data_IF_893112710038
#
_entry.id   IF_893112710038
#
_cell.length_a   1.000
_cell.length_b   1.000
_cell.length_c   1.000
_cell.angle_alpha   90.00
_cell.angle_beta   90.00
_cell.angle_gamma   90.00
#
_symmetry.space_group_name_H-M   'P 1'
#
loop_
_entity.id
_entity.type
_entity.pdbx_description
1 polymer ?
#
# COMPACT_ATOMS: atom_id res chain seq x y z
N UNK A 1 33.60 30.30 14.85
CA UNK A 1 33.50 29.35 14.05
C UNK A 1 32.27 28.18 14.12
N UNK A 2 31.01 29.04 13.39
CA UNK A 2 29.92 28.11 13.57
C UNK A 2 29.57 26.34 12.87
N UNK A 3 29.82 25.83 13.61
CA UNK A 3 29.65 24.21 13.16
C UNK A 3 28.24 24.39 12.46
N UNK A 4 29.01 23.19 11.20
CA UNK A 4 28.01 23.41 10.52
C UNK A 4 26.26 22.52 10.61
N UNK A 5 25.29 22.73 10.35
CA UNK A 5 23.67 21.94 10.92
C UNK A 5 24.03 20.91 10.74
N UNK A 6 23.45 19.96 11.88
CA UNK A 6 23.97 18.40 11.66
C UNK A 6 22.97 17.85 10.85
N UNK A 7 23.18 17.57 9.55
CA UNK A 7 21.83 17.43 8.92
C UNK A 7 21.40 16.49 9.76
N UNK A 8 20.00 15.91 9.82
CA UNK A 8 19.40 15.00 10.19
C UNK A 8 19.70 13.14 8.90
N UNK A 9 19.79 12.60 10.51
CA UNK A 9 20.18 10.97 10.14
C UNK A 9 18.81 11.06 8.92
N UNK A 10 19.28 9.98 8.03
CA UNK A 10 19.03 9.31 6.93
C UNK A 10 17.93 7.80 7.74
N UNK A 11 16.95 7.80 6.71
CA UNK A 11 16.26 6.97 7.18
C UNK A 11 16.87 5.31 6.74
N UNK A 12 17.77 5.06 5.95
CA UNK A 12 19.00 4.01 5.72
C UNK A 12 20.21 3.70 7.11
N UNK A 13 20.52 5.14 7.85
CA UNK A 13 21.28 5.58 8.88
C UNK A 13 20.67 4.85 10.32
N UNK A 14 19.07 5.57 10.29
CA UNK A 14 18.19 4.87 11.53
C UNK A 14 18.16 3.58 11.54
N UNK A 15 17.97 3.15 10.27
CA UNK A 15 17.54 1.80 10.20
C UNK A 15 19.06 0.72 11.02
N UNK A 16 20.01 1.09 10.03
CA UNK A 16 21.39 0.78 10.19
C UNK A 16 21.85 0.36 11.86
N UNK A 17 21.24 1.68 12.52
CA UNK A 17 21.60 2.07 13.87
C UNK A 17 20.77 1.12 14.91
N UNK A 18 19.66 1.03 14.35
CA UNK A 18 18.72 0.57 15.01
C UNK A 18 18.48 -1.37 15.22
N UNK A 19 20.11 -1.80 14.53
CA UNK A 19 20.11 -2.89 14.80
C UNK A 19 20.83 -3.56 15.62
N UNK A 20 21.70 -2.01 16.35
CA UNK A 20 22.07 -2.06 17.79
C UNK A 20 21.51 -1.73 18.71
N UNK A 21 20.76 -0.64 18.68
CA UNK A 21 20.04 -0.22 19.65
C UNK A 21 18.50 -0.40 19.16
N UNK A 22 17.50 -0.99 19.11
CA UNK A 22 16.00 -1.26 18.70
C UNK A 22 15.35 0.53 19.08
N UNK A 23 15.49 1.08 20.06
CA UNK A 23 14.83 2.16 20.11
C UNK A 23 15.29 3.49 18.92
N UNK A 24 15.87 2.83 18.66
CA UNK A 24 16.44 3.86 16.83
C UNK A 24 15.38 3.53 15.64
N UNK A 25 14.84 2.48 15.97
CA UNK A 25 13.72 2.39 14.86
C UNK A 25 12.20 2.93 15.28
N UNK A 26 11.97 3.70 16.13
CA UNK A 26 10.96 4.37 16.56
C UNK A 26 11.36 5.78 15.56
N UNK A 27 12.14 6.18 15.40
CA UNK A 27 12.24 7.58 14.15
C UNK A 27 12.00 6.92 12.71
N UNK A 28 12.28 5.74 12.40
CA UNK A 28 11.98 5.16 10.56
C UNK A 28 10.26 5.13 11.57
N UNK A 29 9.72 4.22 12.38
CA UNK A 29 8.46 4.32 12.73
C UNK A 29 7.50 5.72 12.86
N UNK A 30 7.88 6.36 12.79
CA UNK A 30 7.32 8.00 13.35
C UNK A 30 7.57 8.54 12.12
N UNK A 31 8.53 8.39 11.23
CA UNK A 31 8.01 9.17 9.92
C UNK A 31 7.41 8.76 8.43
N UNK A 32 7.27 7.36 8.95
CA UNK A 32 6.28 6.32 7.86
C UNK A 32 4.94 6.08 8.13
N UNK A 33 4.62 5.97 9.60
CA UNK A 33 3.46 5.84 10.17
C UNK A 33 2.34 5.90 9.44
N UNK A 34 1.90 7.41 9.52
CA UNK A 34 0.86 8.10 8.88
C UNK A 34 0.82 7.41 7.27
N UNK A 35 2.28 7.69 6.05
CA UNK A 35 1.52 7.13 4.92
C UNK A 35 1.38 5.63 4.65
N UNK A 36 1.88 4.93 5.49
CA UNK A 36 1.95 2.58 5.55
C UNK A 36 0.55 2.89 5.85
N UNK A 37 0.26 3.99 6.73
CA UNK A 37 -1.35 3.43 7.81
C UNK A 37 -2.74 3.80 6.13
N UNK A 38 -1.94 5.20 5.32
CA UNK A 38 -3.22 6.01 4.32
C UNK A 38 -2.98 4.70 3.42
N UNK A 39 -1.94 4.11 3.41
CA UNK A 39 -2.09 3.01 1.83
C UNK A 39 -2.69 1.91 2.34
N UNK A 40 -2.54 1.17 3.65
CA UNK A 40 -2.75 0.04 3.83
C UNK A 40 -4.74 0.42 4.43
N UNK A 41 -5.03 1.01 4.71
CA UNK A 41 -6.79 1.77 4.68
C UNK A 41 -7.14 2.08 3.78
N UNK A 42 -6.39 2.40 2.79
CA UNK A 42 -7.13 2.85 1.48
C UNK A 42 -6.96 1.52 0.89
N UNK A 43 -6.51 0.44 0.76
CA UNK A 43 -6.60 -0.90 0.83
C UNK A 43 -7.75 -1.86 1.11
N UNK A 44 -7.56 -1.90 2.65
CA UNK A 44 -8.43 -3.00 3.15
C UNK A 44 -9.58 -2.58 4.16
N UNK A 45 -9.45 -1.22 4.06
CA UNK A 45 -10.69 -0.39 5.02
C UNK A 45 -9.67 -0.09 6.40
N UNK A 46 -10.29 0.86 7.26
CA UNK A 46 -9.77 1.33 8.48
C UNK A 46 -9.68 -0.04 9.68
N UNK A 47 -10.79 -1.33 9.43
CA UNK A 47 -11.20 -2.15 10.72
C UNK A 47 -9.45 -2.71 10.53
N UNK A 48 -9.17 -2.92 9.29
CA UNK A 48 -8.19 -4.40 9.01
C UNK A 48 -7.06 -3.57 8.93
N UNK A 49 -7.08 -2.17 8.99
CA UNK A 49 -5.59 -1.50 8.70
C UNK A 49 -4.30 -1.67 9.65
N UNK A 50 -4.71 -1.06 10.69
CA UNK A 50 -3.92 -1.03 12.22
C UNK A 50 -3.53 -2.42 12.44
N UNK A 51 -4.13 -3.55 12.18
CA UNK A 51 -2.98 -5.10 12.43
C UNK A 51 -2.35 -5.05 11.32
N UNK A 52 -2.67 -4.86 9.94
CA UNK A 52 -1.53 -4.91 8.94
C UNK A 52 -0.70 -3.81 8.76
N UNK A 53 -0.40 -2.77 9.28
CA UNK A 53 0.34 -1.63 9.88
C UNK A 53 0.98 -2.41 11.26
N UNK A 54 0.77 -2.57 11.68
CA UNK A 54 1.56 -3.34 12.99
C UNK A 54 2.39 -4.68 12.83
N UNK A 55 1.71 -5.06 11.85
CA UNK A 55 2.52 -6.13 11.61
C UNK A 55 3.95 -5.93 9.89
N UNK A 56 3.23 -5.15 9.64
CA UNK A 56 4.32 -4.51 8.58
C UNK A 56 5.31 -3.56 9.32
N UNK A 57 5.51 -2.96 10.52
CA UNK A 57 6.55 -2.32 10.97
C UNK A 57 7.28 -3.76 11.98
N UNK A 58 6.46 -4.40 12.28
CA UNK A 58 7.28 -5.56 13.10
C UNK A 58 7.39 -6.09 12.34
N UNK A 59 7.21 -6.55 10.45
CA UNK A 59 8.55 -7.54 9.91
C UNK A 59 9.19 -6.33 9.66
N UNK A 60 9.25 -5.60 9.44
CA UNK A 60 10.37 -4.51 9.19
C UNK A 60 11.46 -4.44 10.36
N UNK A 61 11.21 -4.23 11.50
CA UNK A 61 11.87 -4.33 13.15
C UNK A 61 12.36 -5.48 12.35
N UNK A 62 12.01 -6.87 12.34
CA UNK A 62 12.64 -8.21 12.52
C UNK A 62 13.65 -8.64 11.29
N UNK A 63 13.26 -7.78 9.91
CA UNK A 63 14.02 -7.89 8.87
C UNK A 63 15.20 -6.69 8.76
N UNK A 64 14.99 -5.69 9.69
CA UNK A 64 15.99 -4.21 9.47
C UNK A 64 17.88 -4.48 9.59
N UNK A 65 18.32 -5.79 9.60
CA UNK A 65 19.66 -6.46 9.56
C UNK A 65 19.91 -6.70 8.46
N UNK A 66 18.95 -7.18 7.53
CA UNK A 66 19.03 -7.46 5.86
C UNK A 66 18.48 -6.51 5.13
N UNK A 67 18.55 -5.42 5.63
CA UNK A 67 17.77 -3.95 4.73
C UNK A 67 19.67 -3.75 3.87
N UNK A 68 19.06 -3.76 2.73
CA UNK A 68 20.72 -3.75 1.96
C UNK A 68 20.21 -1.62 0.87
N UNK A 69 20.59 -0.97 1.60
CA UNK A 69 20.67 0.45 0.85
C UNK A 69 20.92 -0.05 -0.71
N UNK A 70 21.88 -0.35 -0.66
CA UNK A 70 22.33 -0.53 -2.39
C UNK A 70 21.01 -0.45 -3.55
N UNK A 71 20.08 -1.58 -2.44
CA UNK A 71 19.20 -1.60 -3.44
C UNK A 71 17.63 -1.16 -3.38
N UNK A 72 17.80 0.03 -2.58
CA UNK A 72 16.98 1.03 -2.66
C UNK A 72 16.48 1.87 -1.21
N UNK A 73 15.46 2.39 -1.09
CA UNK A 73 15.14 3.59 -0.05
C UNK A 73 14.60 2.40 1.20
N UNK A 74 14.59 2.92 1.94
CA UNK A 74 13.93 2.43 3.41
C UNK A 74 12.22 2.36 3.12
N UNK A 75 11.49 3.57 2.68
CA UNK A 75 10.51 3.98 2.13
C UNK A 75 9.85 2.90 1.42
N UNK A 76 10.23 2.44 -0.19
CA UNK A 76 9.88 1.47 -1.05
C UNK A 76 10.02 0.51 -0.47
N UNK A 77 10.68 -0.04 0.60
CA UNK A 77 10.64 -1.69 1.26
C UNK A 77 9.48 -1.43 2.03
N UNK A 78 9.60 -0.68 2.52
CA UNK A 78 8.13 -0.75 4.24
C UNK A 78 6.84 -0.88 3.23
N UNK A 79 6.72 0.10 2.08
CA UNK A 79 5.69 -0.80 1.14
C UNK A 79 5.96 -1.71 0.26
N UNK A 80 6.64 -2.09 0.16
CA UNK A 80 6.33 -3.64 -0.37
C UNK A 80 6.09 -4.73 0.55
N UNK A 81 6.53 -4.34 2.08
CA UNK A 81 6.16 -5.44 3.04
C UNK A 81 4.64 -4.96 3.25
N UNK A 82 4.33 -3.59 3.25
CA UNK A 82 2.93 -3.83 3.25
C UNK A 82 1.75 -4.33 2.06
N UNK A 83 2.68 -4.01 0.90
CA UNK A 83 1.81 -4.96 -0.26
C UNK A 83 1.63 -6.40 -0.52
N UNK A 84 2.92 -6.82 0.42
CA UNK A 84 2.83 -8.00 0.81
C UNK A 84 1.68 -8.82 1.54
N UNK A 85 1.46 -8.07 2.50
CA UNK A 85 1.01 -8.22 4.11
C UNK A 85 -0.59 -8.23 3.76
N UNK A 86 -1.21 -6.90 2.64
CA UNK A 86 -2.18 -6.89 2.31
C UNK A 86 -2.62 -7.78 1.06
N UNK A 87 -1.46 -8.45 0.68
CA UNK A 87 -2.18 -9.79 -0.31
C UNK A 87 -1.75 -11.21 0.76
N UNK A 88 -1.65 -10.81 1.34
CA UNK A 88 -1.40 -12.13 1.89
C UNK A 88 -3.00 -12.00 2.91
N UNK A 89 -3.46 -11.09 3.91
CA UNK A 89 -4.78 -10.48 4.34
C UNK A 89 -6.16 -11.06 3.68
N UNK A 90 -5.69 -10.68 2.20
CA UNK A 90 -7.20 -11.10 1.44
C UNK A 90 -7.18 -12.49 0.93
N UNK A 91 -5.73 -12.95 0.39
CA UNK A 91 -5.77 -14.79 0.46
C UNK A 91 -6.87 -15.46 1.71
N UNK A 92 -6.22 -14.70 2.64
CA UNK A 92 -6.83 -15.54 3.92
C UNK A 92 -8.03 -15.47 4.26
N UNK A 93 -8.84 -14.26 4.12
CA UNK A 93 -10.00 -13.76 4.36
C UNK A 93 -10.81 -14.41 2.91
N UNK A 94 -10.30 -14.30 1.74
CA UNK A 94 -11.27 -15.17 0.37
C UNK A 94 -11.21 -16.48 0.73
N UNK A 95 -10.25 -17.10 2.19
CA UNK A 95 -10.19 -18.87 2.08
C UNK A 95 -11.15 -18.98 3.02
N UNK A 96 -11.25 -18.47 4.29
CA UNK A 96 -12.32 -17.89 5.27
C UNK A 96 -13.83 -18.07 4.58
N UNK A 97 -13.84 -17.20 3.98
CA UNK A 97 -15.39 -17.25 3.16
C UNK A 97 -15.70 -18.59 2.46
N UNK A 98 -14.97 -18.72 1.72
CA UNK A 98 -14.83 -20.06 1.26
C UNK A 98 -15.13 -21.19 1.99
N UNK A 99 -14.66 -21.63 3.00
CA UNK A 99 -15.01 -22.24 4.32
C UNK A 99 -16.02 -22.15 4.70
N UNK A 100 -16.51 -20.93 4.87
CA UNK A 100 -18.06 -20.98 5.56
C UNK A 100 -19.09 -20.99 4.29
N UNK A 101 -18.68 -20.60 3.66
CA UNK A 101 -19.69 -20.97 1.91
C UNK A 101 -19.85 -22.27 1.80
N UNK A 102 -18.85 -23.31 2.01
CA UNK A 102 -18.97 -24.86 2.20
C UNK A 102 -19.91 -25.52 3.18
N UNK A 103 -19.69 -24.76 4.60
CA UNK A 103 -20.87 -25.23 5.44
C UNK A 103 -21.85 -24.75 5.13
N UNK A 104 -22.51 -23.40 4.52
CA UNK A 104 -23.74 -22.96 4.35
C UNK A 104 -24.25 -23.05 2.75
N UNK A 105 -25.00 -24.17 2.50
CA UNK A 105 -25.14 -24.33 0.87
C UNK A 105 -25.52 -23.27 0.47
N UNK A 106 -25.15 -23.06 -0.96
CA UNK A 106 -25.84 -22.18 -2.18
C UNK A 106 -25.60 -20.67 -2.13
N UNK A 107 -24.70 -20.28 -2.28
CA UNK A 107 -24.05 -19.31 -3.46
C UNK A 107 -22.50 -18.87 -4.11
N UNK A 108 -22.71 -18.38 -5.27
CA UNK A 108 -21.96 -18.38 -5.82
C UNK A 108 -20.91 -17.49 -5.81
N UNK A 109 -19.12 -18.13 -5.78
CA UNK A 109 -18.18 -17.35 -5.13
C UNK A 109 -17.16 -16.57 -6.30
N UNK A 110 -17.99 -15.82 -7.17
CA UNK A 110 -17.93 -15.07 -8.33
C UNK A 110 -17.92 -13.51 -7.67
N UNK A 111 -16.25 -13.22 -7.78
CA UNK A 111 -16.07 -11.48 -7.90
C UNK A 111 -16.87 -10.31 -6.36
N UNK A 112 -17.27 -11.21 -5.40
CA UNK A 112 -17.77 -10.43 -4.17
C UNK A 112 -16.44 -9.60 -3.30
N UNK A 113 -15.45 -10.52 -2.76
CA UNK A 113 -14.64 -9.77 -2.15
C UNK A 113 -13.79 -8.87 -2.15
N UNK A 114 -13.40 -8.51 -4.04
CA UNK A 114 -12.83 -6.90 -4.10
C UNK A 114 -13.78 -6.26 -3.96
N UNK A 115 -15.18 -6.06 -3.97
CA UNK A 115 -16.12 -5.27 -3.89
C UNK A 115 -16.55 -4.26 -2.56
N UNK A 116 -16.41 -5.62 -1.48
CA UNK A 116 -16.56 -5.39 -0.04
C UNK A 116 -15.10 -4.38 0.43
N UNK A 117 -14.25 -5.45 0.02
CA UNK A 117 -12.93 -4.38 0.70
C UNK A 117 -12.73 -3.05 0.00
N UNK A 118 -13.58 -2.77 -1.81
CA UNK A 118 -13.55 -1.40 -1.86
C UNK A 118 -14.61 -0.40 -1.22
N UNK A 119 -16.10 -1.23 -0.43
CA UNK A 119 -16.75 -0.61 0.02
C UNK A 119 -16.30 0.20 1.43
N UNK A 120 -15.49 -0.57 2.28
CA UNK A 120 -15.11 0.15 3.09
C UNK A 120 -14.27 1.21 3.18
N UNK A 121 -13.56 1.58 2.49
CA UNK A 121 -13.04 2.63 2.27
C UNK A 121 -13.27 3.99 1.63
N UNK A 122 -15.03 3.57 1.10
CA UNK A 122 -15.96 4.51 0.32
C UNK A 122 -16.62 5.77 1.39
N UNK A 123 -16.40 5.63 2.55
CA UNK A 123 -16.74 6.64 3.49
C UNK A 123 -15.80 7.59 3.45
N UNK A 124 -14.78 7.38 2.90
CA UNK A 124 -13.89 8.98 2.79
C UNK A 124 -13.71 9.24 1.25
N UNK A 125 -13.99 8.64 0.27
CA UNK A 125 -13.89 8.82 -0.75
C UNK A 125 -15.51 9.28 -1.44
N UNK A 126 -15.60 9.83 -2.71
CA UNK A 126 -16.73 10.22 -3.31
C UNK A 126 -17.40 8.45 -3.63
N UNK A 127 -18.14 8.40 -3.74
CA UNK A 127 -18.86 6.76 -4.10
C UNK A 127 -18.63 6.72 -5.37
N UNK A 128 -18.54 7.67 -6.61
CA UNK A 128 -18.16 7.77 -7.77
C UNK A 128 -16.58 7.16 -7.50
N UNK A 129 -15.61 7.50 -7.38
CA UNK A 129 -14.18 7.24 -6.93
C UNK A 129 -14.43 5.72 -6.65
N UNK A 130 -14.82 5.78 -5.91
CA UNK A 130 -14.33 3.99 -5.03
C UNK A 130 -14.58 3.10 -6.37
N UNK A 131 -16.04 3.57 -6.61
CA UNK A 131 -16.42 2.57 -8.07
C UNK A 131 -15.78 2.52 -8.67
N UNK A 132 -15.02 3.71 -9.59
CA UNK A 132 -14.16 3.56 -10.46
C UNK A 132 -12.82 2.53 -9.86
N UNK A 133 -12.50 3.38 -9.00
CA UNK A 133 -11.38 1.94 -8.13
C UNK A 133 -11.65 0.95 -8.19
N UNK A 134 -12.89 0.23 -7.89
CA UNK A 134 -13.46 -1.20 -7.77
C UNK A 134 -13.26 -1.76 -9.23
N UNK A 135 -13.62 -1.09 -10.59
CA UNK A 135 -13.99 -1.57 -11.41
C UNK A 135 -12.28 -1.52 -11.98
N UNK A 136 -11.39 -1.56 -11.66
CA UNK A 136 -9.63 -1.55 -12.48
C UNK A 136 -9.35 -3.24 -11.59
N UNK A 137 -8.81 -3.69 -12.75
CA UNK A 137 -7.99 -4.91 -12.43
C UNK A 137 -7.16 -4.81 -10.83
N UNK A 138 -7.01 -5.43 -10.17
CA UNK A 138 -5.98 -5.55 -8.94
C UNK A 138 -4.81 -5.35 -9.26
N UNK A 139 -3.54 -5.24 -10.34
CA UNK A 139 -2.64 -5.36 -10.64
C UNK A 139 -2.83 -3.81 -11.08
N UNK A 140 -3.52 -2.81 -12.10
CA UNK A 140 -3.84 -1.46 -12.09
C UNK A 140 -3.70 -0.97 -10.85
N UNK A 141 -4.83 -1.15 -10.13
CA UNK A 141 -5.44 -0.84 -8.61
C UNK A 141 -4.11 -0.40 -8.02
N UNK A 142 -3.54 -1.82 -8.19
CA UNK A 142 -2.02 -1.63 -7.08
C UNK A 142 -1.37 -0.49 -7.27
N UNK A 143 -0.60 -0.19 -8.71
CA UNK A 143 0.21 0.54 -9.45
C UNK A 143 -0.15 2.15 -8.91
N UNK A 144 -1.77 2.39 -9.52
CA UNK A 144 -2.57 3.79 -9.04
C UNK A 144 -2.66 3.78 -7.27
N UNK A 145 -2.81 3.22 -6.50
CA UNK A 145 -2.63 3.38 -5.14
C UNK A 145 -1.03 3.59 -4.71
N UNK A 146 -0.23 2.77 -5.18
CA UNK A 146 1.43 3.14 -4.71
C UNK A 146 1.84 4.34 -4.97
N UNK A 147 1.36 4.83 -6.43
CA UNK A 147 1.76 6.38 -7.31
C UNK A 147 1.09 7.68 -6.30
N UNK A 148 -0.42 7.20 -6.26
CA UNK A 148 -1.45 7.82 -5.86
C UNK A 148 -1.05 8.24 -3.64
N UNK A 149 -0.80 6.78 -3.04
CA UNK A 149 -0.78 7.46 -1.98
C UNK A 149 0.43 7.60 -0.94
N UNK A 150 1.44 6.42 -1.74
CA UNK A 150 2.43 6.13 -0.97
C UNK A 150 3.58 6.97 -2.29
N UNK A 151 2.99 7.68 -3.06
CA UNK A 151 3.50 8.73 -3.98
C UNK A 151 4.77 8.26 -4.31
N UNK A 152 5.02 7.17 -4.53
CA UNK A 152 6.26 6.55 -4.92
C UNK A 152 6.91 6.55 -6.55
N UNK A 153 7.74 6.75 -7.40
CA UNK A 153 8.17 7.14 -8.44
C UNK A 153 8.59 6.00 -9.42
N UNK A 154 8.33 5.96 -10.41
CA UNK A 154 8.15 4.69 -11.39
C UNK A 154 8.87 2.88 -11.06
N UNK A 155 10.30 3.59 -10.62
CA UNK A 155 11.23 2.73 -10.37
C UNK A 155 11.14 1.83 -8.95
N UNK A 156 10.77 2.78 -8.13
CA UNK A 156 10.50 2.27 -6.99
C UNK A 156 8.96 1.52 -6.56
N UNK A 157 7.87 1.72 -7.56
CA UNK A 157 6.89 1.27 -7.96
C UNK A 157 7.17 -0.36 -8.59
N UNK A 158 7.75 -0.39 -9.68
CA UNK A 158 8.50 -1.65 -10.31
C UNK A 158 9.04 -2.61 -9.40
N UNK A 159 10.03 -2.03 -8.10
CA UNK A 159 10.66 -2.75 -7.36
C UNK A 159 9.64 -3.26 -6.40
N UNK A 160 8.86 -2.71 -5.86
CA UNK A 160 7.83 -3.11 -4.88
C UNK A 160 7.01 -3.81 -5.47
N UNK A 161 6.66 -4.12 -6.90
CA UNK A 161 5.48 -5.06 -7.60
C UNK A 161 6.59 -6.40 -8.05
N UNK A 162 7.81 -5.94 -8.27
CA UNK A 162 9.00 -7.13 -8.83
C UNK A 162 8.41 -7.51 -10.69
N UNK A 163 8.25 -5.94 -11.38
CA UNK A 163 7.75 -5.67 -12.18
C UNK A 163 8.45 -4.97 -13.13
N UNK A 164 8.55 -4.87 -14.30
CA UNK A 164 9.12 -3.92 -15.23
C UNK A 164 8.72 -2.92 -15.02
N UNK A 165 9.80 -1.83 -14.93
CA UNK A 165 9.79 -0.52 -15.06
C UNK A 165 8.85 0.04 -16.53
N UNK A 166 8.88 -0.34 -17.33
CA UNK A 166 7.56 -0.42 -18.60
C UNK A 166 5.97 -0.45 -18.01
N UNK A 167 6.34 -1.81 -17.71
CA UNK A 167 4.84 -1.73 -16.99
C UNK A 167 4.18 -1.45 -16.33
N UNK A 168 5.24 -0.21 -15.27
CA UNK A 168 4.22 0.32 -14.70
C UNK A 168 3.23 1.65 -15.40
N UNK A 169 4.49 2.06 -16.01
CA UNK A 169 3.89 3.37 -17.19
C UNK A 169 2.62 2.81 -18.01
N UNK A 170 2.72 1.67 -18.25
CA UNK A 170 1.32 1.25 -19.08
C UNK A 170 -0.41 0.93 -18.92
N UNK A 171 0.26 0.44 -17.03
CA UNK A 171 -1.14 -0.01 -16.20
C UNK A 171 -1.65 1.28 -15.59
N UNK A 172 -0.58 2.90 -15.05
CA UNK A 172 -1.31 3.56 -14.65
C UNK A 172 -2.37 4.54 -16.38
N UNK A 173 -1.33 4.29 -17.44
CA UNK A 173 -2.30 5.31 -18.67
C UNK A 173 -3.65 4.29 -18.79
N UNK A 174 -3.51 2.90 -18.43
CA UNK A 174 -4.84 1.88 -18.43
C UNK A 174 -5.83 2.27 -17.32
N UNK A 175 -5.26 2.31 -16.42
CA UNK A 175 -6.31 2.83 -15.26
C UNK A 175 -6.37 4.12 -15.37
N UNK A 176 -5.93 5.29 -15.51
CA UNK A 176 -6.51 6.75 -15.63
C UNK A 176 -7.19 6.44 -16.93
N UNK A 177 -7.09 5.81 -18.52
CA UNK A 177 -8.38 5.52 -18.74
C UNK A 177 -9.86 5.38 -18.57
N UNK A 178 -9.65 4.20 -17.97
CA UNK A 178 -10.29 3.73 -16.90
C UNK A 178 -11.64 4.75 -16.24
N UNK A 179 -10.65 5.39 -14.82
CA UNK A 179 -10.77 6.18 -13.85
C UNK A 179 -11.87 7.50 -14.49
N UNK A 180 -10.66 7.78 -15.79
CA UNK A 180 -11.81 9.13 -16.27
C UNK A 180 -13.02 8.75 -17.28
N UNK A 181 -13.02 7.76 -17.67
CA UNK A 181 -14.55 6.98 -18.46
C UNK A 181 -15.44 6.87 -17.23
N UNK A 182 -15.17 6.61 -16.19
CA UNK A 182 -16.12 6.11 -15.05
C UNK A 182 -16.37 7.16 -13.74
N UNK A 183 -15.72 8.63 -13.98
CA UNK A 183 -15.77 9.68 -13.40
C UNK A 183 -16.52 10.84 -14.32
N UNK A 184 -17.64 11.58 -13.73
CA UNK A 184 -17.91 12.83 -14.33
C UNK A 184 -16.95 13.65 -14.52
N UNK A 185 -17.20 14.01 -15.85
CA UNK A 185 -16.25 15.95 -16.03
C UNK A 185 -16.08 16.32 -14.61
N UNK A 186 -14.98 17.03 -14.31
CA UNK A 186 -14.92 18.34 -13.43
C UNK A 186 -16.08 19.22 -13.59
N UNK A 187 -17.23 19.24 -12.98
CA UNK A 187 -18.24 20.68 -13.00
C UNK A 187 -16.92 21.67 -12.91
N UNK A 188 -16.62 22.41 -14.08
CA UNK A 188 -16.45 23.86 -13.97
C UNK A 188 -17.41 24.28 -12.71
N UNK A 189 -16.87 25.10 -11.91
CA UNK A 189 -18.04 25.36 -10.77
C UNK A 189 -17.47 27.31 -11.47
N UNK A 190 -18.58 27.80 -12.06
CA UNK A 190 -18.93 29.34 -11.81
C UNK A 190 -18.49 29.99 -10.61
#
# INVERSE_FOLDING_TARGET
>A
MTAPPETAPTDAELLAASVRDGDRFTAVYDRHYAGVHRYVAGRLGPQAADDVVAETFLTAFRRRAAFDPSRGDVRPWLFGIATNLIAQHRRTETRRYRVLAKVGADRDPGGHDDRVAASVSAERLQPSLARALAALSRKDRDVVLLKALAQLTHEEIADVLGIPYGTVGSRLSRARRKLRAALPAPTEGL
#
